data_IF_224287370849
#
_entry.id   IF_224287370849
#
_cell.length_a   1.000
_cell.length_b   1.000
_cell.length_c   1.000
_cell.angle_alpha   90.00
_cell.angle_beta   90.00
_cell.angle_gamma   90.00
#
_symmetry.space_group_name_H-M   'P 1'
#
loop_
_entity.id
_entity.type
_entity.pdbx_description
1 polymer ?
#
# COMPACT_ATOMS: atom_id res chain seq x y z
N UNK A 1 -1.17 -31.46 -17.86
CA UNK A 1 -1.04 -30.31 -17.11
C UNK A 1 -2.09 -29.89 -15.97
N UNK A 2 -1.66 -30.13 -14.32
CA UNK A 2 -2.07 -29.68 -13.78
C UNK A 2 -3.39 -28.74 -13.65
N UNK A 3 -4.40 -29.09 -13.27
CA UNK A 3 -5.40 -28.76 -12.78
C UNK A 3 -5.14 -27.05 -12.04
N UNK A 4 -5.51 -25.88 -12.22
CA UNK A 4 -5.58 -24.51 -11.27
C UNK A 4 -7.32 -25.05 -10.50
N UNK A 5 -6.84 -25.67 -9.08
CA UNK A 5 -7.64 -25.58 -8.19
C UNK A 5 -7.69 -23.87 -7.48
N UNK A 6 -8.47 -23.69 -7.62
CA UNK A 6 -9.17 -21.76 -7.04
C UNK A 6 -8.97 -22.48 -5.84
N UNK A 7 -7.48 -22.37 -5.30
CA UNK A 7 -7.62 -22.38 -3.38
C UNK A 7 -7.95 -21.10 -2.93
N UNK A 8 -9.31 -20.36 -1.78
CA UNK A 8 -9.81 -19.87 -1.90
C UNK A 8 -8.99 -18.83 -1.34
N UNK A 9 -8.76 -17.82 -1.10
CA UNK A 9 -7.58 -17.08 -0.36
C UNK A 9 -7.64 -17.11 0.57
N UNK A 10 -7.20 -17.80 2.03
CA UNK A 10 -7.18 -18.01 3.18
C UNK A 10 -6.93 -16.49 3.92
N UNK A 11 -5.99 -15.65 3.85
CA UNK A 11 -5.64 -14.76 4.62
C UNK A 11 -5.31 -13.08 2.99
N UNK A 12 -5.97 -11.98 3.91
CA UNK A 12 -5.74 -10.60 3.30
C UNK A 12 -4.48 -10.20 3.76
N UNK A 13 -3.58 -9.38 3.45
CA UNK A 13 -2.78 -8.69 3.58
C UNK A 13 -2.82 -7.55 3.43
N UNK A 14 -2.93 -6.32 4.19
CA UNK A 14 -3.12 -5.31 3.32
C UNK A 14 -2.09 -4.49 3.93
N UNK A 15 -1.42 -3.53 3.11
CA UNK A 15 -0.85 -2.66 3.28
C UNK A 15 -0.89 -1.67 3.21
N UNK A 16 -0.78 -0.51 4.28
CA UNK A 16 -1.45 1.13 4.40
C UNK A 16 -0.38 1.69 4.81
N UNK A 17 -0.48 2.57 4.03
CA UNK A 17 0.80 3.84 3.88
C UNK A 17 0.17 5.16 4.86
N UNK A 18 0.25 6.00 5.76
CA UNK A 18 0.33 6.87 6.13
C UNK A 18 1.50 8.19 6.37
N UNK A 19 0.87 9.33 6.46
CA UNK A 19 1.94 10.19 6.98
C UNK A 19 1.41 10.20 8.57
N UNK A 20 2.55 10.37 9.24
CA UNK A 20 2.64 10.65 10.62
C UNK A 20 2.61 12.02 11.42
N UNK A 21 2.40 12.64 10.18
CA UNK A 21 2.27 14.63 10.13
C UNK A 21 0.87 14.39 10.33
N UNK A 22 -0.19 13.09 9.65
CA UNK A 22 -1.39 13.22 10.10
C UNK A 22 -2.32 12.63 11.56
N UNK A 23 -1.17 11.99 12.27
CA UNK A 23 -1.80 11.32 13.02
C UNK A 23 -1.65 9.77 12.76
N UNK A 24 -1.55 8.46 13.47
CA UNK A 24 -1.53 7.03 13.30
C UNK A 24 -3.63 6.82 12.91
N UNK A 25 -3.20 6.10 11.95
CA UNK A 25 -5.13 5.78 11.17
C UNK A 25 -5.58 4.57 12.07
N UNK A 26 -6.92 4.82 12.57
CA UNK A 26 -7.33 4.02 12.66
C UNK A 26 -8.04 2.79 12.22
N UNK A 27 -7.13 1.20 12.41
CA UNK A 27 -7.51 0.49 11.15
C UNK A 27 -8.31 -0.47 11.86
N UNK A 28 -9.37 -1.37 11.02
CA UNK A 28 -10.85 -2.19 11.69
C UNK A 28 -9.76 -3.55 12.01
N UNK A 29 -8.91 -4.00 11.72
CA UNK A 29 -8.15 -5.64 11.06
C UNK A 29 -6.83 -5.41 12.38
N UNK A 30 -6.49 -6.60 12.97
CA UNK A 30 -4.88 -6.74 13.68
C UNK A 30 -3.61 -6.26 12.42
N UNK A 31 -3.42 -5.68 13.46
CA UNK A 31 -1.65 -4.93 12.38
C UNK A 31 -1.06 -5.68 13.24
N UNK A 32 -0.14 -6.49 12.14
CA UNK A 32 0.95 -7.21 12.51
C UNK A 32 2.34 -6.63 11.98
N UNK A 33 2.40 -5.51 11.59
CA UNK A 33 3.84 -5.05 11.62
C UNK A 33 3.84 -3.52 11.31
N UNK A 34 4.72 -3.03 12.18
CA UNK A 34 4.57 -1.30 11.70
C UNK A 34 5.90 -0.90 11.26
N UNK A 35 6.35 -0.15 10.54
CA UNK A 35 7.21 0.17 9.43
C UNK A 35 7.32 1.65 9.73
N UNK A 36 8.06 1.82 10.84
CA UNK A 36 8.86 3.25 10.27
C UNK A 36 9.88 4.06 9.69
N UNK A 37 9.40 4.57 8.91
CA UNK A 37 10.31 4.87 7.46
C UNK A 37 10.74 6.75 7.57
N UNK A 38 10.15 7.36 9.38
CA UNK A 38 10.05 8.92 9.02
C UNK A 38 12.01 8.94 9.43
N UNK A 39 12.52 8.43 9.95
CA UNK A 39 14.48 8.17 9.89
C UNK A 39 15.12 8.16 8.83
N UNK A 40 14.49 6.98 8.19
CA UNK A 40 14.88 6.75 6.73
C UNK A 40 15.60 7.79 5.47
N UNK A 41 16.53 7.67 5.01
CA UNK A 41 17.14 8.91 4.32
C UNK A 41 16.34 8.89 3.09
N UNK A 42 16.71 10.50 2.77
CA UNK A 42 15.24 10.99 2.03
C UNK A 42 15.75 11.54 0.50
N UNK A 43 14.60 10.87 -0.15
CA UNK A 43 15.33 10.79 -1.76
C UNK A 43 15.54 12.48 -1.74
N UNK A 44 16.64 12.60 -3.24
CA UNK A 44 16.34 14.12 -3.13
C UNK A 44 15.46 15.07 -3.64
N UNK A 45 15.06 16.07 -3.31
CA UNK A 45 14.08 16.63 -3.46
C UNK A 45 12.87 17.12 -4.25
N UNK A 46 13.70 17.56 -5.75
CA UNK A 46 13.38 17.85 -6.92
C UNK A 46 12.03 16.07 -7.23
N UNK A 47 12.68 15.50 -6.91
CA UNK A 47 12.00 13.96 -6.90
C UNK A 47 10.17 13.93 -6.36
N UNK A 48 11.10 14.16 -5.03
CA UNK A 48 9.63 14.17 -4.43
C UNK A 48 8.15 15.16 -4.69
N UNK A 49 8.85 16.13 -4.83
CA UNK A 49 7.77 17.34 -5.96
C UNK A 49 7.23 16.92 -7.01
N UNK A 50 8.05 16.15 -7.43
CA UNK A 50 7.55 15.77 -8.92
C UNK A 50 7.01 14.72 -9.07
N UNK A 51 6.83 13.64 -7.94
CA UNK A 51 6.92 11.98 -8.12
C UNK A 51 6.36 12.10 -6.64
N UNK A 52 5.19 10.84 -6.45
CA UNK A 52 5.08 10.28 -5.38
C UNK A 52 5.78 8.50 -5.54
N UNK A 53 5.44 7.95 -3.98
CA UNK A 53 6.42 6.60 -3.96
C UNK A 53 5.78 5.26 -5.27
N UNK A 54 4.56 5.43 -5.99
CA UNK A 54 4.45 5.24 -6.63
C UNK A 54 5.05 5.11 -7.79
N UNK A 55 5.40 5.72 -8.24
CA UNK A 55 6.56 5.86 -9.48
C UNK A 55 7.77 5.43 -9.43
N UNK A 56 7.60 4.59 -10.19
CA UNK A 56 9.61 3.81 -10.68
C UNK A 56 10.57 4.63 -10.52
N UNK A 57 10.60 5.74 -11.26
CA UNK A 57 11.81 6.94 -10.96
C UNK A 57 12.02 7.34 -8.91
N UNK A 58 10.91 7.72 -8.59
CA UNK A 58 11.03 7.49 -7.23
C UNK A 58 11.15 6.73 -6.70
N UNK A 59 10.58 5.68 -6.49
CA UNK A 59 11.55 3.92 -6.08
C UNK A 59 12.82 3.59 -6.27
N UNK A 60 13.29 4.09 -7.55
CA UNK A 60 14.26 3.40 -8.02
C UNK A 60 15.17 4.61 -7.37
N UNK A 61 15.21 5.71 -7.10
CA UNK A 61 16.10 6.33 -6.29
C UNK A 61 15.73 6.26 -4.91
N UNK A 62 14.61 5.71 -4.45
CA UNK A 62 14.84 5.77 -2.58
C UNK A 62 15.37 4.20 -2.01
N UNK A 63 15.70 2.91 -3.45
CA UNK A 63 16.13 1.95 -3.17
C UNK A 63 17.52 1.87 -3.65
N UNK A 64 17.93 2.78 -4.18
CA UNK A 64 19.67 3.26 -4.28
C UNK A 64 20.47 3.98 -3.01
N UNK A 65 19.26 4.43 -1.57
CA UNK A 65 19.97 4.99 -0.71
C UNK A 65 20.55 3.92 -0.41
N UNK A 66 21.52 3.83 1.02
CA UNK A 66 22.06 2.83 1.49
C UNK A 66 21.22 2.61 2.96
N UNK A 67 20.89 1.26 2.75
CA UNK A 67 20.70 0.98 4.04
C UNK A 67 19.19 0.63 3.87
N UNK A 68 18.32 1.25 2.31
CA UNK A 68 17.01 0.91 2.21
C UNK A 68 16.81 -0.45 1.73
N UNK A 69 17.42 -1.25 0.84
CA UNK A 69 17.51 -2.79 0.76
C UNK A 69 17.47 -3.29 1.64
N UNK A 70 18.47 -3.04 2.37
CA UNK A 70 18.74 -4.12 3.90
C UNK A 70 17.54 -3.79 4.90
N UNK A 71 16.97 -2.78 4.73
CA UNK A 71 16.02 -2.62 5.39
C UNK A 71 14.26 -2.96 5.21
N UNK A 72 14.35 -2.83 3.46
CA UNK A 72 13.64 -3.94 2.61
C UNK A 72 13.54 -5.60 2.82
N UNK A 73 15.06 -6.21 2.90
CA UNK A 73 14.62 -7.46 2.83
C UNK A 73 14.63 -7.84 4.21
N UNK A 74 15.34 -7.40 5.73
CA UNK A 74 14.38 -7.40 7.03
C UNK A 74 12.74 -7.44 6.99
N UNK A 75 12.64 -6.75 6.56
CA UNK A 75 11.10 -6.85 6.50
C UNK A 75 10.19 -7.53 6.13
N UNK A 76 10.95 -8.21 4.86
CA UNK A 76 10.36 -8.91 3.92
C UNK A 76 10.39 -10.77 4.89
N UNK A 77 11.44 -10.66 5.59
CA UNK A 77 11.76 -11.85 6.54
C UNK A 77 11.08 -11.90 7.39
N UNK A 78 10.52 -10.59 7.92
CA UNK A 78 9.66 -10.57 9.53
C UNK A 78 8.33 -10.58 9.00
N UNK A 79 7.92 -10.54 7.63
CA UNK A 79 6.46 -10.64 7.29
C UNK A 79 6.32 -12.14 6.97
N UNK A 80 7.14 -12.67 6.26
CA UNK A 80 7.51 -14.26 6.09
C UNK A 80 7.17 -15.21 7.03
N UNK A 81 8.07 -14.59 8.12
CA UNK A 81 7.60 -15.31 9.78
C UNK A 81 6.40 -15.07 10.35
N UNK A 82 6.30 -13.86 10.02
CA UNK A 82 4.74 -13.34 10.91
C UNK A 82 3.44 -14.17 10.34
N UNK A 83 3.60 -14.05 8.66
CA UNK A 83 2.17 -14.75 7.69
C UNK A 83 2.42 -16.43 8.00
N UNK A 84 3.90 -17.30 7.94
CA UNK A 84 3.66 -18.21 8.27
C UNK A 84 2.90 -18.94 9.47
N UNK A 85 3.49 -18.18 10.50
CA UNK A 85 2.64 -18.51 11.85
C UNK A 85 1.59 -18.14 12.05
N UNK A 86 0.84 -17.51 11.06
CA UNK A 86 -0.65 -17.15 10.99
C UNK A 86 -1.29 -18.23 9.90
N UNK A 87 -0.19 -18.22 8.60
CA UNK A 87 -1.38 -19.73 7.85
C UNK A 87 -1.05 -21.17 8.79
N UNK A 88 -0.36 -21.02 9.45
CA UNK A 88 0.04 -22.55 9.84
C UNK A 88 -1.08 -22.74 11.26
N UNK A 89 -1.58 -21.73 12.04
CA UNK A 89 -2.84 -21.84 13.21
C UNK A 89 -3.75 -22.35 12.33
N UNK A 90 -4.09 -24.03 12.93
CA UNK A 90 -5.79 -24.20 12.76
C UNK A 90 -6.68 -23.63 12.96
N UNK A 91 -6.27 -22.77 13.94
CA UNK A 91 -7.49 -21.90 14.57
C UNK A 91 -7.60 -20.38 13.61
N UNK A 92 -6.52 -19.94 12.95
CA UNK A 92 -7.00 -19.23 12.04
C UNK A 92 -7.93 -19.20 10.85
N UNK A 93 -9.01 -18.71 11.18
CA UNK A 93 -10.26 -19.21 10.14
C UNK A 93 -10.08 -18.68 8.74
N UNK A 94 -10.56 -19.17 8.11
CA UNK A 94 -10.38 -18.72 6.89
C UNK A 94 -11.23 -17.32 6.27
N UNK A 95 -10.64 -16.37 5.67
CA UNK A 95 -11.11 -14.71 5.16
C UNK A 95 -10.18 -14.24 6.33
N UNK A 96 -9.20 -14.13 6.95
CA UNK A 96 -8.45 -13.28 8.15
C UNK A 96 -7.99 -11.99 7.38
N UNK A 97 -7.91 -10.85 7.44
CA UNK A 97 -7.44 -9.83 7.69
C UNK A 97 -6.31 -9.18 8.14
N UNK A 98 -5.01 -8.85 7.85
CA UNK A 98 -4.18 -7.98 8.60
C UNK A 98 -3.54 -7.18 8.20
N UNK A 99 -2.78 -6.16 8.57
CA UNK A 99 -2.78 -4.77 7.79
C UNK A 99 -0.85 -5.29 8.23
N UNK A 100 -0.39 -4.07 7.51
CA UNK A 100 1.12 -4.01 7.97
C UNK A 100 1.05 -2.41 7.51
N UNK A 101 1.53 -1.40 8.53
CA UNK A 101 1.35 -0.14 8.50
C UNK A 101 2.89 0.20 8.02
N UNK A 102 3.17 1.24 7.27
CA UNK A 102 3.78 1.87 6.62
C UNK A 102 4.11 3.26 6.78
N UNK A 103 4.35 4.07 7.38
CA UNK A 103 4.63 5.13 7.45
C UNK A 103 6.22 5.91 7.39
N UNK A 104 5.66 7.00 6.60
CA UNK A 104 6.98 8.44 6.66
C UNK A 104 6.43 9.98 7.18
N UNK A 105 6.87 10.56 6.87
CA UNK A 105 6.71 12.08 7.08
C UNK A 105 5.22 12.39 6.71
N UNK A 106 4.97 12.08 5.71
CA UNK A 106 4.14 12.74 4.94
C UNK A 106 3.21 12.28 4.12
N UNK A 107 3.57 10.88 4.16
CA UNK A 107 2.49 9.41 3.61
C UNK A 107 2.91 9.41 2.13
N UNK A 108 3.14 10.01 1.19
CA UNK A 108 2.91 10.06 -0.20
C UNK A 108 4.32 9.66 -1.04
N UNK A 109 5.87 9.42 -0.15
CA UNK A 109 7.00 8.78 -0.55
C UNK A 109 7.52 7.62 -0.55
N UNK A 110 8.36 7.51 0.53
CA UNK A 110 9.07 6.55 1.20
C UNK A 110 8.36 5.49 1.73
N UNK A 111 6.99 5.63 2.40
CA UNK A 111 5.88 4.59 2.51
C UNK A 111 5.68 4.17 1.46
N UNK A 112 5.12 4.65 0.60
CA UNK A 112 4.50 4.29 -0.90
C UNK A 112 5.21 3.70 -1.51
N UNK A 113 6.42 3.70 -1.50
CA UNK A 113 7.97 3.11 -2.35
C UNK A 113 7.72 2.09 -1.73
N UNK A 114 8.19 2.08 -0.31
CA UNK A 114 8.57 0.57 0.82
C UNK A 114 7.19 -0.55 0.35
N UNK A 115 5.53 0.10 0.54
CA UNK A 115 4.60 -0.74 0.64
C UNK A 115 4.44 -1.27 -0.60
N UNK A 116 4.63 -0.98 -1.96
CA UNK A 116 4.62 -1.12 -3.50
C UNK A 116 5.19 -2.66 -3.67
N UNK A 117 6.64 -2.02 -3.21
CA UNK A 117 7.35 -3.16 -3.61
C UNK A 117 7.26 -4.27 -2.53
N UNK A 118 7.20 -4.32 -1.46
CA UNK A 118 6.49 -5.10 -1.03
C UNK A 118 5.48 -5.88 -1.32
N UNK A 119 4.57 -5.50 -1.76
CA UNK A 119 2.96 -5.80 -2.06
C UNK A 119 3.67 -6.52 -3.29
N UNK A 120 4.43 -6.06 -4.31
CA UNK A 120 4.93 -6.67 -5.69
C UNK A 120 5.53 -8.25 -5.39
N UNK A 121 6.41 -8.02 -4.62
CA UNK A 121 6.98 -9.45 -4.32
C UNK A 121 6.48 -10.14 -3.81
N UNK A 122 5.40 -10.08 -2.88
CA UNK A 122 4.69 -10.62 -1.91
C UNK A 122 3.53 -11.49 -2.92
N UNK A 123 3.20 -10.83 -3.75
CA UNK A 123 2.30 -10.88 -5.13
C UNK A 123 3.12 -11.74 -5.98
N UNK A 124 4.52 -11.96 -6.21
CA UNK A 124 5.51 -12.62 -6.81
C UNK A 124 6.00 -14.01 -6.81
N UNK A 125 6.26 -13.70 -5.16
CA UNK A 125 6.38 -14.91 -4.62
C UNK A 125 5.14 -16.24 -4.19
N UNK A 126 4.10 -16.17 -4.65
CA UNK A 126 2.95 -16.77 -4.86
C UNK A 126 2.80 -17.63 -3.35
N UNK A 127 2.65 -16.99 -1.82
CA UNK A 127 2.54 -17.17 -0.75
C UNK A 127 0.73 -17.93 -1.13
N UNK A 128 0.74 -19.16 -1.30
CA UNK A 128 -0.53 -19.65 -1.55
C UNK A 128 -1.35 -19.42 -0.57
N UNK A 129 -2.53 -19.07 -1.20
CA UNK A 129 -3.75 -18.63 -0.36
C UNK A 129 -3.55 -16.91 0.51
N UNK A 130 -2.75 -16.20 -0.23
CA UNK A 130 -2.64 -14.88 0.03
C UNK A 130 -3.18 -13.79 -0.66
N UNK A 131 -4.00 -12.51 -0.53
CA UNK A 131 -4.52 -11.65 -1.00
C UNK A 131 -3.64 -10.40 -0.27
N UNK A 132 -3.37 -9.93 -1.60
CA UNK A 132 -2.22 -8.40 -1.04
C UNK A 132 -3.09 -7.29 -1.67
N UNK A 133 -3.79 -6.49 -0.71
CA UNK A 133 -3.93 -5.27 -0.95
C UNK A 133 -3.44 -4.12 -0.41
N UNK A 134 -3.20 -3.04 -1.27
CA UNK A 134 -2.58 -1.92 -0.83
C UNK A 134 -3.03 -0.51 -1.06
N UNK A 135 -3.26 -0.03 0.25
CA UNK A 135 -3.96 1.42 0.41
C UNK A 135 -3.23 2.52 0.79
N UNK A 136 -3.66 3.67 -0.03
CA UNK A 136 -2.53 4.71 0.76
C UNK A 136 -3.37 6.14 1.19
N UNK A 137 -3.26 6.24 2.15
CA UNK A 137 -4.59 6.99 2.81
C UNK A 137 -4.31 8.69 2.50
N UNK A 138 -2.83 9.04 2.09
CA UNK A 138 -2.48 10.25 1.67
C UNK A 138 -1.88 11.04 0.23
N UNK A 139 -2.30 9.69 -0.67
CA UNK A 139 -2.10 10.22 -1.96
C UNK A 139 -3.34 10.78 -2.52
N UNK A 140 -4.06 10.18 -2.08
CA UNK A 140 -5.45 10.81 -2.27
C UNK A 140 -6.11 12.13 -2.00
N UNK A 141 -5.61 12.96 -0.96
CA UNK A 141 -5.74 13.99 -0.81
C UNK A 141 -5.03 15.30 -1.73
N UNK A 142 -3.90 14.79 -2.16
CA UNK A 142 -3.66 16.18 -3.51
C UNK A 142 -4.75 16.01 -4.90
N UNK A 143 -5.05 14.80 -4.96
CA UNK A 143 -5.92 14.61 -6.83
C UNK A 143 -7.55 14.98 -6.33
N UNK A 144 -7.68 15.16 -5.09
CA UNK A 144 -9.22 15.47 -4.68
C UNK A 144 -9.31 17.07 -4.75
N UNK A 145 -8.04 17.43 -4.09
CA UNK A 145 -8.01 19.33 -3.80
C UNK A 145 -7.12 19.83 -5.40
N UNK A 146 -6.67 19.05 -5.66
CA UNK A 146 -6.59 19.73 -7.30
C UNK A 146 -7.45 20.13 -8.25
N UNK A 147 -8.61 18.60 -8.07
CA UNK A 147 -9.64 18.45 -9.17
C UNK A 147 -11.00 19.53 -8.83
N UNK A 148 -10.83 19.86 -7.22
CA UNK A 148 -11.85 20.83 -6.92
C UNK A 148 -11.54 22.30 -6.76
N UNK A 149 -9.71 21.95 -7.16
CA UNK A 149 -9.62 23.82 -7.41
C UNK A 149 -9.33 23.99 -8.57
N UNK A 150 -9.28 23.12 -9.61
CA UNK A 150 -9.35 23.33 -11.37
C UNK A 150 -10.65 23.26 -11.08
N UNK A 151 -11.84 23.00 -10.72
CA UNK A 151 -13.15 22.93 -11.28
C UNK A 151 -13.73 24.11 -10.77
N UNK A 152 -13.05 24.81 -9.77
CA UNK A 152 -13.80 26.23 -9.23
C UNK A 152 -13.12 27.35 -10.67
N UNK A 153 -11.64 27.18 -10.68
CA UNK A 153 -11.07 27.75 -11.30
C UNK A 153 -11.25 27.52 -12.86
N UNK A 154 -12.04 26.82 -13.33
CA UNK A 154 -12.25 26.53 -14.75
C UNK A 154 -14.13 26.74 -15.26
N UNK A 155 -14.59 26.48 -13.72
CA UNK A 155 -16.03 26.49 -13.69
C UNK A 155 -16.86 28.13 -13.94
N UNK A 156 -16.06 29.27 -14.48
CA UNK A 156 -16.49 30.30 -15.27
C UNK A 156 -17.41 29.75 -16.58
N UNK A 157 -18.61 28.83 -16.48
CA UNK A 157 -19.56 28.66 -17.14
C UNK A 157 -19.83 27.07 -17.28
N UNK A 158 -20.73 27.09 -17.12
CA UNK A 158 -21.74 25.46 -17.12
C UNK A 158 -21.67 24.72 -17.73
N UNK A 159 -23.19 23.57 -16.76
CA UNK A 159 -23.70 22.72 -17.65
C UNK A 159 -22.54 21.31 -17.45
N UNK A 160 -23.61 20.39 -16.75
CA UNK A 160 -23.48 18.98 -17.37
C UNK A 160 -22.96 17.76 -16.08
N UNK A 161 -24.06 17.09 -15.45
CA UNK A 161 -24.16 15.92 -14.95
C UNK A 161 -24.01 14.57 -15.77
N UNK A 162 -22.63 14.34 -15.38
CA UNK A 162 -22.86 12.96 -16.21
C UNK A 162 -21.46 12.24 -15.73
N UNK A 163 -21.13 11.37 -14.93
CA UNK A 163 -20.72 9.87 -15.57
C UNK A 163 -19.06 9.28 -15.85
N UNK A 164 -18.31 8.42 -14.57
CA UNK A 164 -17.43 7.80 -14.88
C UNK A 164 -16.73 7.79 -15.18
N UNK A 165 -14.93 7.59 -14.62
CA UNK A 165 -14.17 6.50 -15.05
C UNK A 165 -13.77 5.63 -13.80
N UNK A 166 -14.26 3.97 -13.29
CA UNK A 166 -13.60 3.37 -12.70
C UNK A 166 -12.46 2.74 -13.21
N UNK A 167 -11.34 2.84 -12.42
CA UNK A 167 -10.10 2.45 -12.67
C UNK A 167 -10.15 1.41 -11.53
N UNK A 168 -10.33 -0.02 -12.04
CA UNK A 168 -10.50 -1.16 -11.94
C UNK A 168 -9.10 -1.69 -10.97
N UNK A 169 -9.10 -1.53 -10.09
CA UNK A 169 -8.07 -2.65 -8.59
C UNK A 169 -8.89 -2.53 -7.93
N UNK A 170 -10.72 -3.50 -8.36
CA UNK A 170 -11.25 -3.91 -7.59
C UNK A 170 -11.54 -5.38 -6.86
N UNK A 171 -10.47 -6.15 -6.83
CA UNK A 171 -9.97 -7.50 -6.27
C UNK A 171 -10.88 -6.75 -4.90
N UNK A 172 -11.74 -7.16 -5.01
CA UNK A 172 -12.44 -6.78 -3.26
C UNK A 172 -12.31 -8.43 -2.38
N UNK A 173 -11.37 -8.09 -1.72
CA UNK A 173 -11.53 -9.40 -0.79
C UNK A 173 -12.91 -9.27 -0.08
N UNK A 174 -13.54 -10.69 -0.05
CA UNK A 174 -14.71 -10.19 0.84
C UNK A 174 -14.82 -10.51 2.10
N UNK A 175 -13.82 -9.60 2.80
CA UNK A 175 -13.84 -9.69 3.73
C UNK A 175 -14.38 -8.50 4.56
N UNK A 176 -15.45 -8.09 4.26
CA UNK A 176 -16.24 -6.77 4.75
C UNK A 176 -17.51 -7.22 4.16
N UNK A 177 -18.34 -8.35 4.98
CA UNK A 177 -19.59 -8.36 5.05
C UNK A 177 -20.20 -7.95 5.84
#
# INVERSE_FOLDING_TARGET
MPRTSHTTPHLCLHFITFGISRGSPTIPMPVICHLDLTTARTPPRHLLDAYTGASSVLARSFFSLPGHESHYQDTLIMLEDRLWRRLADPRARTGICVAVLVNCRAGMHRSVAMAERLARDVRRWRWDGVCVVVEHLDTDVERGVRRARRAETVGGRGWGSGGFYAGGYGGRCRCYG
#
